data_IF_415337400422
#
_entry.id   IF_415337400422
#
_cell.length_a   1.000
_cell.length_b   1.000
_cell.length_c   1.000
_cell.angle_alpha   90.00
_cell.angle_beta   90.00
_cell.angle_gamma   90.00
#
_symmetry.space_group_name_H-M   'P 1'
#
loop_
_entity.id
_entity.type
_entity.pdbx_description
1 polymer ?
#
# COMPACT_ATOMS: atom_id res chain seq x y z
N UNK A 1 -4.04 23.72 3.08
CA UNK A 1 -4.02 22.66 2.75
C UNK A 1 -2.58 22.20 1.66
N UNK A 2 -1.73 21.29 2.39
CA UNK A 2 -0.84 21.57 0.89
C UNK A 2 -0.45 19.99 1.45
N UNK A 3 0.80 19.64 0.64
CA UNK A 3 1.52 18.17 0.73
C UNK A 3 0.17 17.34 0.42
N UNK A 4 -0.34 16.74 -0.50
CA UNK A 4 -1.56 16.26 -0.75
C UNK A 4 -2.65 15.91 0.25
N UNK A 5 -2.60 17.09 1.51
CA UNK A 5 -3.15 16.47 2.27
C UNK A 5 -4.90 16.82 2.09
N UNK A 6 -5.46 17.48 0.35
CA UNK A 6 -6.55 17.76 0.02
C UNK A 6 -7.16 16.77 -0.45
N UNK A 7 -6.19 15.81 -0.60
CA UNK A 7 -7.05 13.77 -1.81
C UNK A 7 -6.93 13.38 -0.54
N UNK A 8 -5.61 12.74 0.07
CA UNK A 8 -5.68 12.11 0.97
C UNK A 8 -6.64 11.92 2.37
N UNK A 9 -6.89 13.17 3.26
CA UNK A 9 -7.17 13.34 4.46
C UNK A 9 -9.12 13.07 4.19
N UNK A 10 -10.01 13.39 3.46
CA UNK A 10 -10.91 13.26 3.19
C UNK A 10 -11.49 11.52 2.74
N UNK A 11 -10.36 11.05 2.38
CA UNK A 11 -10.55 9.39 2.29
C UNK A 11 -10.08 8.92 3.35
N UNK A 12 -9.70 8.97 3.66
CA UNK A 12 -8.69 8.52 5.62
C UNK A 12 -10.24 9.00 6.34
N UNK A 13 -10.64 9.69 6.19
CA UNK A 13 -11.40 9.87 7.58
C UNK A 13 -13.30 11.02 7.35
N UNK A 14 -13.24 10.87 5.79
CA UNK A 14 -14.66 11.39 5.00
C UNK A 14 -14.66 12.74 5.18
N UNK A 15 -15.46 13.29 3.97
CA UNK A 15 -15.48 14.82 3.80
C UNK A 15 -15.88 15.90 4.54
N UNK A 16 -16.84 14.98 5.89
CA UNK A 16 -17.33 15.44 6.80
C UNK A 16 -16.35 16.43 8.21
N UNK A 17 -15.32 14.72 8.48
CA UNK A 17 -14.60 15.31 9.28
C UNK A 17 -13.46 16.04 9.04
N UNK A 18 -12.93 15.85 7.81
CA UNK A 18 -11.75 17.02 6.87
C UNK A 18 -12.04 18.19 7.09
N UNK A 19 -13.67 18.57 6.61
CA UNK A 19 -13.82 19.67 6.46
C UNK A 19 -13.94 20.37 7.84
N UNK A 20 -14.29 19.61 8.94
CA UNK A 20 -14.19 20.20 10.05
C UNK A 20 -13.03 20.45 10.84
N UNK A 21 -12.01 19.60 10.35
CA UNK A 21 -10.63 19.70 11.11
C UNK A 21 -9.66 20.87 10.40
N UNK A 22 -9.99 20.52 8.91
CA UNK A 22 -9.35 22.06 7.78
C UNK A 22 -9.96 23.44 8.74
N UNK A 23 -10.99 23.37 8.77
CA UNK A 23 -11.90 24.51 9.11
C UNK A 23 -11.61 25.47 10.62
N UNK A 24 -11.46 24.65 11.45
CA UNK A 24 -10.99 24.89 12.54
C UNK A 24 -9.78 25.17 12.99
N UNK A 25 -8.72 24.55 12.60
CA UNK A 25 -7.42 24.31 12.86
C UNK A 25 -7.26 24.14 14.51
N UNK A 26 -8.00 23.22 14.98
CA UNK A 26 -7.78 22.69 16.35
C UNK A 26 -6.76 21.79 16.69
N UNK A 27 -5.97 22.28 17.49
CA UNK A 27 -5.32 20.66 18.38
C UNK A 27 -6.04 19.98 19.18
N UNK A 28 -6.24 18.66 18.69
CA UNK A 28 -7.04 17.06 19.29
C UNK A 28 -6.12 16.13 19.36
N UNK A 29 -6.20 15.25 20.85
CA UNK A 29 -5.93 14.47 21.23
C UNK A 29 -6.93 13.28 19.81
N UNK A 30 -5.54 12.21 20.13
CA UNK A 30 -5.10 11.32 19.17
C UNK A 30 -6.74 10.15 19.17
N UNK A 31 -7.25 10.40 19.65
CA UNK A 31 -8.99 9.50 20.07
C UNK A 31 -10.05 10.56 19.58
N UNK A 32 -9.88 11.59 18.86
CA UNK A 32 -10.72 12.61 18.62
C UNK A 32 -11.69 11.60 17.61
N UNK A 33 -13.16 11.88 17.78
CA UNK A 33 -14.25 11.25 16.93
C UNK A 33 -13.53 11.75 15.42
N UNK A 34 -12.96 13.14 15.01
CA UNK A 34 -12.86 13.50 14.29
C UNK A 34 -11.95 13.12 13.76
N UNK A 35 -10.74 12.37 13.98
CA UNK A 35 -9.72 11.38 13.50
C UNK A 35 -10.33 10.06 12.88
N UNK A 36 -11.47 9.25 13.69
CA UNK A 36 -12.06 8.18 12.80
C UNK A 36 -11.16 7.44 12.80
N UNK A 37 -11.26 6.85 11.87
CA UNK A 37 -9.90 5.77 11.48
C UNK A 37 -8.64 6.06 10.92
N UNK A 38 -8.33 7.48 11.06
CA UNK A 38 -6.86 7.80 10.84
C UNK A 38 -5.36 6.87 11.35
N UNK A 39 -6.06 6.96 12.76
CA UNK A 39 -4.77 5.95 13.59
C UNK A 39 -5.38 4.64 13.54
N UNK A 40 -4.56 4.00 12.65
CA UNK A 40 -4.65 2.15 13.47
C UNK A 40 -5.18 1.47 14.36
N UNK A 41 -3.57 2.31 15.86
CA UNK A 41 -3.49 1.86 16.87
C UNK A 41 -3.44 3.13 17.58
N UNK A 42 -4.12 2.96 18.85
CA UNK A 42 -3.64 4.14 19.51
C UNK A 42 -3.31 4.26 21.03
N UNK A 43 -1.66 4.19 21.63
CA UNK A 43 -1.50 3.34 22.43
C UNK A 43 -1.51 5.10 23.69
N UNK A 44 -1.66 3.71 25.39
CA UNK A 44 -1.73 4.96 26.51
C UNK A 44 -0.55 5.56 26.86
N UNK A 45 0.56 5.25 26.14
CA UNK A 45 1.81 6.13 26.17
C UNK A 45 2.58 6.29 25.57
N UNK A 46 3.05 7.15 24.95
CA UNK A 46 4.17 7.94 23.76
C UNK A 46 4.97 7.04 23.60
N UNK A 47 6.01 6.81 25.04
CA UNK A 47 6.98 5.67 24.34
C UNK A 47 6.95 4.21 24.18
N UNK A 48 5.73 3.50 23.89
CA UNK A 48 5.25 2.08 23.43
C UNK A 48 5.42 2.46 21.87
N UNK A 49 5.04 3.50 21.39
CA UNK A 49 5.30 3.92 19.61
C UNK A 49 6.09 3.19 19.47
N UNK A 50 7.12 3.82 19.46
CA UNK A 50 8.28 3.08 18.56
C UNK A 50 8.74 1.83 18.96
N UNK A 51 8.80 1.11 20.33
CA UNK A 51 8.25 -0.41 20.26
C UNK A 51 7.55 -1.09 19.44
N UNK A 52 6.08 -0.55 19.54
CA UNK A 52 5.03 -1.14 18.90
C UNK A 52 5.32 -0.76 17.22
N UNK A 53 5.64 0.12 16.38
CA UNK A 53 6.14 -0.06 15.14
C UNK A 53 6.94 -0.63 15.24
N UNK A 54 8.42 -1.13 15.80
CA UNK A 54 9.12 -2.17 15.03
C UNK A 54 8.56 -3.47 15.16
N UNK A 55 8.26 -3.93 16.15
CA UNK A 55 7.45 -4.88 16.36
C UNK A 55 6.51 -5.49 15.01
N UNK A 56 5.85 -4.90 14.69
CA UNK A 56 4.96 -4.41 13.61
C UNK A 56 5.44 -4.78 12.23
N UNK A 57 6.70 -4.08 12.09
CA UNK A 57 7.32 -3.87 11.17
C UNK A 57 8.30 -5.15 10.75
N UNK A 58 9.00 -5.52 12.03
CA UNK A 58 9.44 -7.01 12.18
C UNK A 58 8.49 -8.22 11.76
N UNK A 59 7.48 -8.31 12.19
CA UNK A 59 5.96 -9.24 11.84
C UNK A 59 6.32 -9.22 10.19
N UNK A 60 5.32 -8.29 9.54
CA UNK A 60 5.98 -7.79 8.36
C UNK A 60 7.00 -8.18 7.31
N UNK A 61 8.21 -7.72 7.95
CA UNK A 61 9.28 -8.49 7.40
C UNK A 61 9.90 -9.43 7.39
N UNK A 62 9.24 -10.72 8.87
CA UNK A 62 9.79 -11.65 8.41
C UNK A 62 8.63 -12.38 7.73
N UNK A 63 7.32 -12.14 7.74
CA UNK A 63 5.90 -13.16 7.17
C UNK A 63 5.60 -12.98 6.06
N UNK A 64 5.90 -11.79 5.18
CA UNK A 64 5.47 -11.15 4.10
C UNK A 64 6.87 -10.92 2.96
N UNK A 65 6.03 -11.90 1.77
CA UNK A 65 6.98 -11.70 0.71
C UNK A 65 6.98 -10.20 0.51
N UNK A 66 7.82 -10.00 0.00
CA UNK A 66 8.37 -8.73 -0.22
C UNK A 66 7.64 -7.56 -1.73
N UNK A 67 7.30 -8.76 -2.83
CA UNK A 67 6.86 -8.61 -4.52
C UNK A 67 5.31 -9.02 -3.70
N UNK A 68 5.20 -9.34 -3.14
CA UNK A 68 3.15 -9.72 -2.62
C UNK A 68 3.05 -8.32 -1.70
N UNK A 69 3.74 -7.76 -1.29
CA UNK A 69 3.27 -6.38 -0.14
C UNK A 69 3.29 -5.16 -1.15
N UNK A 70 4.61 -5.40 -1.79
CA UNK A 70 4.37 -4.37 -2.98
C UNK A 70 3.46 -3.94 -4.06
N UNK A 71 2.86 -5.27 -4.38
CA UNK A 71 2.21 -5.67 -5.26
C UNK A 71 0.43 -4.90 -4.89
N UNK A 72 0.26 -5.68 -3.55
CA UNK A 72 -0.92 -5.12 -2.68
C UNK A 72 -1.12 -3.83 -2.49
N UNK A 73 -0.15 -3.34 -2.08
CA UNK A 73 0.04 -1.60 -2.08
C UNK A 73 0.17 -0.87 -3.72
N UNK A 74 0.09 -1.67 -4.49
CA UNK A 74 0.18 -0.95 -6.28
C UNK A 74 -1.09 -0.89 -6.43
N UNK A 75 -1.71 -2.04 -6.19
CA UNK A 75 -3.48 -2.66 -6.59
C UNK A 75 -4.18 -1.42 -6.03
N UNK A 76 -4.44 -1.33 -4.73
CA UNK A 76 -4.64 -0.56 -3.30
C UNK A 76 -4.29 1.07 -4.40
N UNK A 77 -3.66 1.41 -4.25
CA UNK A 77 -3.02 2.96 -4.49
C UNK A 77 -2.95 3.38 -5.94
N UNK A 78 -3.11 2.79 -7.16
CA UNK A 78 -2.86 2.36 -8.71
C UNK A 78 -3.78 1.74 -8.89
N UNK A 79 -5.26 1.69 -8.45
CA UNK A 79 -6.47 1.00 -8.81
C UNK A 79 -7.01 1.79 -9.86
N UNK A 80 -7.43 0.97 -11.13
CA UNK A 80 -8.45 1.70 -11.90
C UNK A 80 -9.58 2.33 -11.49
N UNK A 81 -10.20 2.39 -10.38
CA UNK A 81 -11.07 2.69 -10.07
C UNK A 81 -12.87 2.02 -10.32
N UNK A 82 -12.76 1.36 -10.78
CA UNK A 82 -14.08 0.07 -10.89
C UNK A 82 -13.75 -1.08 -10.67
N UNK A 83 -14.75 -1.92 -9.01
CA UNK A 83 -14.57 -2.82 -9.32
C UNK A 83 -14.43 -4.13 -10.23
N UNK A 84 -14.90 -3.89 -11.46
CA UNK A 84 -14.67 -4.80 -12.73
C UNK A 84 -13.03 -4.80 -13.26
N UNK A 85 -12.68 -3.26 -13.67
CA UNK A 85 -11.25 -3.18 -13.83
C UNK A 85 -10.51 -3.22 -12.73
N UNK A 86 -10.27 -3.54 -11.58
CA UNK A 86 -9.56 -4.34 -10.44
C UNK A 86 -10.08 -5.14 -10.30
N UNK A 87 -10.74 -6.35 -10.42
CA UNK A 87 -10.77 -7.64 -10.90
C UNK A 87 -10.62 -8.19 -12.04
N UNK A 88 -10.40 -7.18 -13.23
CA UNK A 88 -9.44 -7.76 -14.47
C UNK A 88 -7.62 -7.63 -14.24
N UNK A 89 -7.47 -6.34 -13.26
CA UNK A 89 -6.10 -5.99 -12.91
C UNK A 89 -5.18 -7.24 -12.05
N UNK A 90 -6.12 -7.66 -11.03
CA UNK A 90 -5.71 -8.39 -10.10
C UNK A 90 -5.31 -9.49 -10.24
N UNK A 91 -6.90 -9.68 -11.18
CA UNK A 91 -6.65 -11.82 -12.20
C UNK A 91 -5.21 -11.61 -12.76
N UNK A 92 -4.71 -10.67 -13.69
CA UNK A 92 -3.59 -10.84 -14.25
C UNK A 92 -2.50 -10.47 -13.32
N UNK A 93 -2.33 -9.85 -12.30
CA UNK A 93 -1.25 -9.88 -11.14
C UNK A 93 -1.51 -11.66 -10.46
N UNK A 94 -2.38 -11.74 -9.87
CA UNK A 94 -2.52 -13.15 -9.05
C UNK A 94 -2.10 -14.60 -10.00
N UNK A 95 -2.47 -14.51 -11.12
CA UNK A 95 -2.16 -15.03 -12.07
C UNK A 95 -0.73 -15.48 -12.32
N UNK A 96 -0.08 -14.57 -12.26
CA UNK A 96 1.20 -14.01 -12.53
C UNK A 96 2.20 -14.95 -11.26
N UNK A 97 1.84 -14.39 -10.04
CA UNK A 97 2.12 -14.92 -8.69
C UNK A 97 1.96 -16.19 -8.09
N UNK A 98 0.98 -16.92 -9.24
CA UNK A 98 0.88 -18.33 -8.78
C UNK A 98 1.68 -19.18 -8.91
N UNK A 99 3.00 -19.14 -10.21
CA UNK A 99 4.12 -19.68 -10.47
C UNK A 99 5.29 -19.49 -9.94
N UNK A 100 5.28 -17.88 -9.20
CA UNK A 100 6.24 -17.08 -8.59
C UNK A 100 6.77 -18.17 -7.83
N UNK A 101 8.68 -17.64 -7.25
CA UNK A 101 9.62 -18.30 -6.30
C UNK A 101 9.07 -17.95 -5.14
N UNK A 102 8.43 -16.92 -4.70
CA UNK A 102 7.92 -17.03 -3.37
C UNK A 102 6.29 -17.26 -2.93
N UNK A 103 5.63 -18.19 -3.94
CA UNK A 103 4.56 -19.26 -3.57
C UNK A 103 4.82 -19.87 -3.47
N UNK A 104 5.59 -20.75 -3.79
CA UNK A 104 6.13 -22.07 -3.95
C UNK A 104 7.08 -22.06 -2.65
N UNK A 105 7.50 -21.23 -2.36
CA UNK A 105 8.18 -20.97 -0.87
C UNK A 105 7.11 -20.91 -0.05
N UNK A 106 6.58 -20.08 -0.13
CA UNK A 106 5.51 -20.50 0.85
C UNK A 106 4.24 -21.54 0.73
N UNK A 107 3.99 -21.88 0.02
CA UNK A 107 3.55 -23.22 0.26
C UNK A 107 3.96 -24.05 1.12
N UNK A 108 5.26 -24.57 0.13
CA UNK A 108 6.33 -25.61 0.94
C UNK A 108 6.56 -24.83 2.48
N UNK A 109 6.65 -24.06 3.02
CA UNK A 109 7.17 -23.74 4.28
C UNK A 109 6.18 -23.64 5.53
N UNK A 110 4.91 -23.54 4.75
CA UNK A 110 3.68 -23.61 5.23
C UNK A 110 3.04 -25.32 5.92
N UNK A 111 3.39 -26.44 4.21
CA UNK A 111 3.61 -27.86 5.05
C UNK A 111 4.91 -27.93 5.82
N UNK A 112 6.10 -27.46 5.97
CA UNK A 112 6.95 -27.75 6.35
C UNK A 112 7.63 -27.26 8.11
N UNK A 113 6.28 -26.41 8.29
CA UNK A 113 5.77 -25.79 9.87
C UNK A 113 6.76 -24.82 10.09
N UNK A 114 7.80 -24.34 9.04
CA UNK A 114 8.96 -23.12 9.03
C UNK A 114 8.56 -21.98 8.90
N UNK A 115 9.95 -20.84 8.98
CA UNK A 115 9.39 -19.70 8.46
C UNK A 115 9.68 -19.92 6.80
N UNK A 116 8.92 -19.11 6.04
CA UNK A 116 9.18 -18.60 4.62
C UNK A 116 10.52 -17.75 4.20
N UNK A 117 11.55 -18.46 3.42
CA UNK A 117 12.48 -17.24 3.24
C UNK A 117 12.22 -16.87 1.38
N UNK A 118 11.43 -15.85 1.47
CA UNK A 118 11.03 -14.90 0.43
C UNK A 118 12.34 -14.15 -0.23
N UNK A 119 12.32 -14.85 -1.68
CA UNK A 119 13.50 -14.16 -2.70
C UNK A 119 13.39 -13.37 -3.76
N UNK A 120 12.06 -13.56 -3.93
CA UNK A 120 11.55 -13.50 -5.31
C UNK A 120 11.72 -11.56 -5.11
N UNK A 121 12.06 -10.91 -6.37
CA UNK A 121 12.08 -9.84 -7.20
C UNK A 121 11.39 -9.32 -8.36
N UNK A 122 11.00 -7.93 -8.48
CA UNK A 122 10.40 -7.42 -9.31
C UNK A 122 10.94 -7.17 -10.20
N UNK A 123 12.05 -6.66 -10.00
CA UNK A 123 12.68 -6.16 -11.22
C UNK A 123 13.14 -7.78 -11.77
N UNK A 124 13.59 -8.72 -11.71
CA UNK A 124 13.77 -10.22 -11.89
C UNK A 124 12.80 -10.72 -12.93
N UNK A 125 11.59 -10.62 -12.11
CA UNK A 125 9.89 -11.24 -12.72
C UNK A 125 8.67 -10.20 -12.04
N UNK A 126 8.30 -9.20 -12.65
CA UNK A 126 7.44 -8.52 -13.20
C UNK A 126 6.44 -8.95 -13.54
N UNK A 127 5.13 -8.77 -13.48
CA UNK A 127 3.82 -9.12 -13.63
C UNK A 127 3.88 -8.67 -15.34
N UNK A 128 3.34 -9.52 -15.84
CA UNK A 128 3.36 -8.50 -17.52
C UNK A 128 2.98 -7.59 -17.86
N UNK A 129 1.73 -6.60 -17.04
CA UNK A 129 1.19 -5.48 -17.41
C UNK A 129 2.01 -4.36 -16.42
N UNK A 130 3.00 -4.69 -15.60
CA UNK A 130 3.40 -3.55 -14.64
C UNK A 130 4.44 -2.98 -15.12
N UNK A 131 4.68 -1.63 -15.25
CA UNK A 131 3.56 -0.92 -14.16
C UNK A 131 2.25 -0.93 -15.26
N UNK A 132 1.35 -0.91 -14.50
CA UNK A 132 -0.30 -0.51 -14.99
C UNK A 132 -0.81 0.48 -14.76
N UNK A 133 0.06 2.03 -14.66
CA UNK A 133 -0.46 2.69 -14.29
C UNK A 133 1.31 3.74 -15.54
N UNK A 134 0.38 5.11 -15.81
CA UNK A 134 1.59 5.68 -16.56
C UNK A 134 2.38 6.14 -15.00
N UNK A 135 3.80 6.40 -15.57
CA UNK A 135 5.17 6.91 -14.39
C UNK A 135 4.82 8.39 -14.82
N UNK A 136 4.86 9.72 -14.01
CA UNK A 136 5.67 10.79 -14.28
C UNK A 136 6.67 11.15 -14.59
N UNK A 137 6.66 11.82 -15.70
CA UNK A 137 8.79 12.27 -15.50
C UNK A 137 8.44 13.65 -14.64
N UNK A 138 9.57 13.26 -13.34
CA UNK A 138 9.75 14.20 -12.45
C UNK A 138 10.91 14.56 -13.14
N UNK A 139 11.65 14.45 -14.29
CA UNK A 139 12.74 15.19 -14.44
C UNK A 139 12.62 16.93 -14.39
N UNK A 140 14.06 17.61 -14.75
CA UNK A 140 13.62 18.97 -14.93
C UNK A 140 13.05 19.44 -16.00
N UNK A 141 13.11 18.93 -16.81
CA UNK A 141 12.34 19.00 -18.30
C UNK A 141 11.83 17.75 -18.60
N UNK A 142 10.53 17.75 -18.15
CA UNK A 142 9.46 16.56 -18.44
C UNK A 142 9.10 16.35 -19.73
N UNK A 143 9.26 15.09 -20.20
CA UNK A 143 8.69 15.13 -21.82
C UNK A 143 7.36 14.68 -21.75
N UNK A 144 6.65 15.30 -23.14
CA UNK A 144 5.30 14.61 -22.67
C UNK A 144 4.46 12.91 -23.04
N UNK A 145 4.02 12.83 -22.33
CA UNK A 145 3.23 11.67 -22.23
C UNK A 145 3.55 10.72 -23.67
N UNK A 146 4.25 9.37 -23.46
CA UNK A 146 3.98 8.82 -24.71
C UNK A 146 2.35 7.95 -24.74
N UNK A 147 1.54 7.61 -25.41
CA UNK A 147 0.69 7.16 -24.99
C UNK A 147 0.80 5.83 -24.45
N UNK A 148 0.09 5.10 -23.30
CA UNK A 148 -0.11 3.69 -22.75
C UNK A 148 0.08 3.05 -24.01
N UNK A 149 0.99 1.92 -24.08
CA UNK A 149 0.83 0.75 -24.71
C UNK A 149 -0.18 -0.07 -24.12
N UNK A 150 -1.93 0.12 -24.70
CA UNK A 150 -2.76 -1.11 -24.52
C UNK A 150 -2.34 -1.68 -25.62
#
# INVERSE_FOLDING_TARGET
>A
MESCSSYFLPRLIGFSNASYLVSTGGVFPPNSKHFGDLFNEILPDPSQVLPRALELASEIAENVSPTSQYLNRALMWRNPGTAEEAHLLESAVICHTFGSEDQKEGVKAFFEKRKPTFRANLDDDPPVNMPWWSEVDTGRNPKAKAPSKL
#
